data_IF_005360053746
#
_entry.id   IF_005360053746
#
_cell.length_a   1.000
_cell.length_b   1.000
_cell.length_c   1.000
_cell.angle_alpha   90.00
_cell.angle_beta   90.00
_cell.angle_gamma   90.00
#
_symmetry.space_group_name_H-M   'P 1'
#
loop_
_entity.id
_entity.type
_entity.pdbx_description
1 polymer ?
#
# COMPACT_ATOMS: atom_id res chain seq x y z
N UNK A 1 -7.85 4.64 13.37
CA UNK A 1 -7.80 3.12 13.30
C UNK A 1 -7.82 2.60 11.78
N UNK A 2 -6.76 2.66 11.15
CA UNK A 2 -6.71 2.34 9.77
C UNK A 2 -7.60 1.47 9.57
N UNK A 3 -8.96 1.96 8.10
CA UNK A 3 -9.04 1.32 7.69
C UNK A 3 -8.38 0.05 6.63
N UNK A 4 -8.69 -1.62 6.54
CA UNK A 4 -8.01 -2.10 6.29
C UNK A 4 -8.27 -2.59 5.11
N UNK A 5 -7.66 -2.72 3.69
CA UNK A 5 -8.19 -3.63 2.54
C UNK A 5 -8.66 -4.96 3.05
N UNK A 6 -9.76 -5.13 2.65
CA UNK A 6 -10.37 -6.65 2.69
C UNK A 6 -9.82 -7.57 1.46
N UNK A 7 -9.27 -7.30 0.64
CA UNK A 7 -8.49 -8.30 -0.48
C UNK A 7 -7.77 -8.90 0.41
N UNK A 8 -7.94 -10.73 -0.29
CA UNK A 8 -7.31 -11.70 -0.29
C UNK A 8 -6.07 -11.70 -0.98
N UNK A 9 -4.54 -12.30 -1.18
CA UNK A 9 -3.84 -12.19 -2.13
C UNK A 9 -3.30 -13.78 -2.29
N UNK A 10 -3.74 -14.09 -3.33
CA UNK A 10 -2.72 -15.66 -3.63
C UNK A 10 -1.79 -15.99 -3.26
N UNK A 11 -0.94 -17.35 -2.57
CA UNK A 11 0.08 -17.38 -2.52
C UNK A 11 1.57 -16.30 -3.15
N UNK A 12 0.90 -17.02 -4.69
CA UNK A 12 1.88 -16.57 -5.93
C UNK A 12 1.82 -14.57 -5.99
N UNK A 13 0.62 -14.52 -5.37
CA UNK A 13 0.91 -12.69 -5.45
C UNK A 13 1.47 -12.50 -4.10
N UNK A 14 1.39 -13.19 -2.76
CA UNK A 14 2.51 -13.10 -2.01
C UNK A 14 4.08 -12.90 -2.41
N UNK A 15 3.99 -13.76 -2.81
CA UNK A 15 5.66 -14.08 -3.18
C UNK A 15 5.96 -13.11 -3.79
N UNK A 16 4.97 -12.90 -5.32
CA UNK A 16 5.69 -11.13 -5.43
C UNK A 16 5.78 -10.07 -4.65
N UNK A 17 4.93 -9.89 -3.94
CA UNK A 17 4.80 -8.57 -2.72
C UNK A 17 5.64 -8.31 -2.08
N UNK A 18 6.06 -10.05 -1.79
CA UNK A 18 7.44 -10.45 -0.60
C UNK A 18 9.11 -9.51 -1.24
N UNK A 19 8.85 -9.80 -2.42
CA UNK A 19 10.39 -9.47 -3.42
C UNK A 19 10.31 -7.87 -2.91
N UNK A 20 9.20 -6.97 -3.03
CA UNK A 20 9.13 -5.13 -2.67
C UNK A 20 9.45 -4.85 -4.42
N UNK A 21 10.01 -3.69 -3.97
CA UNK A 21 10.63 -2.85 -5.27
C UNK A 21 11.14 -1.86 -4.64
N UNK A 22 12.29 -1.81 -5.84
CA UNK A 22 13.23 -0.33 -5.80
C UNK A 22 12.59 0.63 -6.43
N UNK A 23 12.07 1.75 -6.45
CA UNK A 23 12.08 2.88 -7.76
C UNK A 23 13.29 3.07 -8.40
N UNK A 24 13.34 3.35 -9.69
CA UNK A 24 14.20 3.35 -10.65
C UNK A 24 14.24 4.46 -11.41
N UNK A 25 13.11 5.52 -11.05
CA UNK A 25 13.23 6.88 -11.74
C UNK A 25 11.77 7.73 -11.24
N UNK A 26 12.21 9.25 -10.62
CA UNK A 26 10.29 10.13 -10.32
C UNK A 26 9.30 9.48 -10.04
N UNK A 27 8.88 8.76 -11.48
CA UNK A 27 7.41 8.21 -12.19
C UNK A 27 7.42 7.49 -10.64
N UNK A 28 7.98 6.38 -10.65
CA UNK A 28 8.39 5.28 -9.64
C UNK A 28 7.63 6.13 -8.39
N UNK A 29 6.53 6.36 -7.63
CA UNK A 29 6.60 6.59 -6.36
C UNK A 29 6.79 5.71 -4.81
N UNK A 30 7.26 5.09 -5.07
CA UNK A 30 7.34 3.55 -3.94
C UNK A 30 8.68 2.77 -3.74
N UNK A 31 9.44 2.61 -2.47
CA UNK A 31 9.97 1.42 -2.15
C UNK A 31 8.90 0.85 -1.80
N UNK A 32 9.03 -0.63 -1.76
CA UNK A 32 8.76 -1.24 -0.74
C UNK A 32 9.61 -2.87 -0.67
N UNK A 33 9.85 -3.04 0.71
CA UNK A 33 10.29 -4.35 1.36
C UNK A 33 9.46 -4.99 2.64
N UNK A 34 9.96 -6.37 2.43
CA UNK A 34 9.26 -7.01 3.42
C UNK A 34 10.08 -7.83 4.63
N UNK A 35 9.96 -7.43 5.86
CA UNK A 35 10.52 -8.56 6.64
C UNK A 35 9.45 -9.21 7.43
N UNK A 36 9.52 -10.76 7.13
CA UNK A 36 8.63 -11.70 7.72
C UNK A 36 7.54 -11.47 6.66
N UNK A 37 6.40 -10.94 7.97
CA UNK A 37 5.47 -10.57 7.14
C UNK A 37 4.78 -9.28 7.31
N UNK A 38 5.67 -8.10 7.25
CA UNK A 38 5.33 -6.91 7.67
C UNK A 38 6.27 -6.43 6.38
N UNK A 39 5.18 -5.75 5.05
CA UNK A 39 5.28 -4.73 4.00
C UNK A 39 5.66 -3.33 4.55
N UNK A 40 6.83 -2.50 4.53
CA UNK A 40 7.27 -1.13 4.52
C UNK A 40 6.75 -0.34 3.55
N UNK A 41 6.46 0.43 3.43
CA UNK A 41 6.16 1.54 2.19
C UNK A 41 6.79 2.88 2.16
N UNK A 42 7.31 3.03 1.52
CA UNK A 42 8.54 4.66 1.90
C UNK A 42 7.75 4.94 0.59
N UNK A 43 8.01 6.30 0.23
CA UNK A 43 8.40 7.24 -0.44
C UNK A 43 9.83 7.34 -1.58
N UNK A 44 10.26 7.10 -2.31
CA UNK A 44 11.28 6.81 -3.47
C UNK A 44 11.72 8.16 -3.16
N UNK A 45 11.08 9.38 -3.28
CA UNK A 45 12.29 10.60 -3.15
C UNK A 45 12.71 11.58 -1.71
N UNK A 46 12.11 11.06 -0.69
CA UNK A 46 12.34 11.17 0.27
C UNK A 46 12.77 10.39 1.13
N UNK A 47 12.59 8.93 1.30
CA UNK A 47 12.74 7.80 2.41
C UNK A 47 11.75 7.81 3.32
N UNK A 48 10.82 8.62 3.64
CA UNK A 48 9.78 8.18 4.61
C UNK A 48 8.97 7.14 4.75
N UNK A 49 9.30 6.10 5.17
CA UNK A 49 8.10 5.30 5.41
C UNK A 49 6.44 5.91 5.77
N UNK A 50 5.71 5.60 4.79
CA UNK A 50 4.17 6.45 4.97
C UNK A 50 3.42 5.31 5.61
N UNK A 51 3.62 3.49 5.04
CA UNK A 51 2.35 2.80 5.54
C UNK A 51 4.01 1.50 6.25
N UNK A 52 3.21 0.85 7.16
CA UNK A 52 3.73 -0.57 7.48
C UNK A 52 2.40 -1.19 7.38
N UNK A 53 2.35 -2.67 6.61
CA UNK A 53 1.40 -3.60 6.54
C UNK A 53 1.75 -5.16 7.38
N UNK A 54 1.09 -5.21 8.19
CA UNK A 54 1.34 -6.93 8.48
C UNK A 54 0.29 -7.77 7.72
N UNK A 55 0.54 -8.80 7.39
CA UNK A 55 0.21 -9.84 6.68
C UNK A 55 -0.29 -10.74 7.88
N UNK A 56 -1.13 -11.69 6.98
CA UNK A 56 -1.55 -13.20 8.34
C UNK A 56 -2.22 -13.84 6.83
N UNK A 57 -1.69 -15.21 6.97
CA UNK A 57 -2.19 -16.61 6.19
C UNK A 57 -3.76 -16.67 6.62
N UNK A 58 -4.22 -16.69 5.96
CA UNK A 58 -5.83 -17.27 5.87
C UNK A 58 -6.29 -18.75 4.88
N UNK A 59 -7.58 -18.80 5.00
CA UNK A 59 -7.75 -19.66 3.73
C UNK A 59 -8.09 -19.34 2.70
N UNK A 60 -7.32 -19.39 1.17
CA UNK A 60 -7.45 -19.20 0.39
C UNK A 60 -6.00 -17.72 -0.06
N UNK A 61 -5.01 -17.89 1.17
CA UNK A 61 -3.88 -17.14 0.92
C UNK A 61 -3.58 -15.97 2.04
N UNK A 62 -3.59 -14.65 1.51
CA UNK A 62 -2.53 -13.67 2.51
C UNK A 62 -3.41 -12.46 2.60
N UNK A 63 -3.38 -11.75 3.84
CA UNK A 63 -4.49 -10.70 3.88
C UNK A 63 -3.81 -10.20 4.78
N UNK A 64 -3.90 -8.56 4.96
CA UNK A 64 -3.76 -7.48 5.73
C UNK A 64 -4.06 -7.67 7.05
N UNK A 65 -3.93 -7.65 7.72
CA UNK A 65 -4.64 -7.77 9.10
C UNK A 65 -4.23 -7.05 10.31
N UNK A 66 -2.55 -5.33 9.98
CA UNK A 66 -3.14 -4.47 10.36
C UNK A 66 -1.91 -3.81 9.65
N UNK A 67 -2.52 -2.21 9.75
CA UNK A 67 -1.77 -1.61 8.95
C UNK A 67 -1.60 -0.34 9.70
N UNK A 68 -0.02 0.52 9.87
CA UNK A 68 0.01 1.68 10.60
C UNK A 68 0.16 2.82 9.58
N UNK A 69 0.60 4.03 9.39
CA UNK A 69 0.73 5.49 9.21
C UNK A 69 1.40 6.07 9.40
N UNK A 70 2.16 6.85 8.55
CA UNK A 70 3.32 8.07 9.61
C UNK A 70 2.34 9.34 10.02
N UNK A 71 2.54 9.35 10.95
CA UNK A 71 1.41 10.48 12.12
C UNK A 71 1.65 11.73 11.93
N UNK A 72 3.38 11.95 11.68
CA UNK A 72 3.67 13.22 11.47
C UNK A 72 3.40 13.78 10.48
N UNK A 73 2.36 14.84 10.82
CA UNK A 73 2.03 15.51 9.56
C UNK A 73 3.32 16.69 8.77
N UNK A 74 3.64 16.86 9.19
CA UNK A 74 5.35 17.83 7.89
C UNK A 74 5.72 16.72 7.11
N UNK A 75 5.54 15.12 7.17
CA UNK A 75 6.22 14.55 6.35
C UNK A 75 5.60 13.35 5.65
N UNK A 76 3.75 13.49 6.20
CA UNK A 76 2.61 13.02 5.53
C UNK A 76 1.57 13.58 5.90
N UNK A 77 0.87 14.17 4.80
CA UNK A 77 -0.51 14.55 5.15
C UNK A 77 -1.19 13.66 5.39
N UNK A 78 -1.93 13.11 6.24
CA UNK A 78 -3.49 12.07 6.73
C UNK A 78 -4.14 12.61 6.18
N UNK A 79 -4.91 11.94 5.72
CA UNK A 79 -6.08 12.37 4.51
C UNK A 79 -7.27 11.42 5.75
N UNK A 80 -8.42 10.64 4.83
CA UNK A 80 -9.28 9.99 6.30
C UNK A 80 -8.44 8.25 5.96
N UNK A 81 -9.23 7.43 6.70
CA UNK A 81 -9.11 6.33 6.89
C UNK A 81 -9.56 5.71 5.75
N UNK A 82 -10.54 5.55 4.95
CA UNK A 82 -10.92 5.45 3.45
C UNK A 82 -9.50 5.67 2.25
N UNK A 83 -9.26 6.66 2.40
CA UNK A 83 -8.30 7.65 1.38
C UNK A 83 -6.62 6.07 1.96
N UNK A 84 -6.27 5.97 3.23
CA UNK A 84 -5.38 5.24 3.45
C UNK A 84 -5.06 3.99 3.39
N UNK A 85 -6.65 3.26 2.96
CA UNK A 85 -6.92 1.71 2.84
C UNK A 85 -7.10 1.61 1.56
N UNK A 86 -7.26 2.84 0.53
CA UNK A 86 -7.01 2.41 -0.99
C UNK A 86 -6.04 2.98 -1.40
N UNK A 87 -4.96 3.89 -1.21
CA UNK A 87 -3.86 4.25 -1.05
C UNK A 87 -3.10 2.83 -1.13
N UNK A 88 -3.71 2.41 0.62
CA UNK A 88 -2.14 1.35 0.43
C UNK A 88 -2.68 -0.29 -0.28
N UNK A 89 -3.63 -0.32 -0.96
CA UNK A 89 -4.35 -2.20 -1.62
C UNK A 89 -3.60 -1.03 -3.16
N UNK A 90 -3.53 -0.04 -3.61
CA UNK A 90 -3.11 0.39 -4.97
C UNK A 90 -1.99 0.02 -4.35
N UNK A 91 -1.12 -0.01 -3.71
CA UNK A 91 0.46 0.27 -3.88
C UNK A 91 0.61 -1.43 -3.92
N UNK A 92 -0.02 -1.98 -3.47
CA UNK A 92 -0.02 -3.77 -3.42
C UNK A 92 -0.44 -4.13 -4.82
N UNK A 93 -1.38 -3.42 -5.62
CA UNK A 93 -1.69 -3.88 -6.70
C UNK A 93 -1.20 -3.45 -7.84
N UNK A 94 -0.82 -2.29 -7.62
CA UNK A 94 -0.20 -1.50 -8.84
C UNK A 94 1.49 -1.38 -8.71
N UNK A 95 1.42 -2.01 -8.24
CA UNK A 95 2.63 -0.93 -8.02
C UNK A 95 3.80 -2.61 -7.84
N UNK A 96 3.70 -3.75 -7.28
CA UNK A 96 3.95 -4.50 -6.69
C UNK A 96 3.36 -6.22 -7.94
N UNK A 97 2.08 -5.80 -7.58
CA UNK A 97 1.49 -6.94 -8.73
C UNK A 97 1.59 -6.53 -10.25
N UNK A 98 1.90 -5.05 -10.58
CA UNK A 98 1.99 -4.78 -11.76
C UNK A 98 0.25 -4.95 -12.57
N UNK A 99 -1.04 -4.64 -11.63
CA UNK A 99 -1.95 -4.90 -11.58
C UNK A 99 -3.01 -3.48 -12.08
N UNK A 100 -3.80 -3.28 -13.06
CA UNK A 100 -4.06 -2.18 -13.73
C UNK A 100 -5.43 -1.37 -12.34
N UNK A 101 -5.97 -2.57 -11.41
CA UNK A 101 -6.41 -1.91 -10.28
C UNK A 101 -7.40 -0.72 -10.96
N UNK A 102 -7.98 -0.53 -11.80
CA UNK A 102 -8.97 0.51 -12.51
C UNK A 102 -10.45 0.90 -11.34
N UNK A 103 -10.79 -0.02 -10.77
CA UNK A 103 -11.99 0.63 -9.77
C UNK A 103 -11.42 1.25 -8.51
N UNK A 104 -10.24 0.48 -7.71
CA UNK A 104 -9.43 1.14 -6.70
C UNK A 104 -8.59 2.86 -7.06
N UNK A 105 -8.44 2.39 -8.69
CA UNK A 105 -7.88 3.90 -9.25
C UNK A 105 -9.27 5.15 -9.26
N UNK A 106 -9.96 4.73 -9.94
CA UNK A 106 -11.45 5.45 -9.96
C UNK A 106 -11.71 5.99 -8.52
N UNK A 107 -11.51 5.03 -7.50
CA UNK A 107 -12.00 5.61 -6.11
C UNK A 107 -11.08 6.64 -5.63
N UNK A 108 -9.54 6.02 -5.94
CA UNK A 108 -8.45 7.74 -5.61
C UNK A 108 -8.85 8.73 -6.12
N UNK A 109 -9.44 8.62 -7.13
CA UNK A 109 -9.40 9.94 -8.62
C UNK A 109 -10.65 10.50 -7.51
N UNK A 110 -11.58 9.80 -6.89
CA UNK A 110 -12.99 10.92 -6.37
C UNK A 110 -12.24 10.91 -5.02
N UNK A 111 -11.31 10.33 -3.77
CA UNK A 111 -10.99 10.59 -3.15
C UNK A 111 -9.83 12.09 -3.09
N UNK A 112 -9.35 12.28 -3.96
CA UNK A 112 -8.18 13.30 -4.24
C UNK A 112 -9.03 14.52 -4.99
N UNK A 113 -10.08 14.58 -5.00
CA UNK A 113 -10.88 15.44 -6.02
C UNK A 113 -12.23 15.85 -5.14
N UNK A 114 -12.23 15.30 -3.67
CA UNK A 114 -12.97 15.59 -2.52
C UNK A 114 -11.85 16.28 -1.49
N UNK A 115 -11.32 16.59 -1.29
CA UNK A 115 -9.87 17.26 -0.13
C UNK A 115 -9.54 18.04 -1.24
N UNK A 116 -9.79 18.68 -2.01
CA UNK A 116 -9.94 19.85 -3.20
C UNK A 116 -10.38 21.09 -2.75
#
# INVERSE_FOLDING_TARGET
>A
MAELPTRVWSDDQWELIRLGCVARNMDEKWDAFVEGRQAHLSRSWTGYEIFAATFSAVEGGWRIVRAVEESNQSRYHRRSERFARVMLELVFSNILLGEPADELRAEFVRLMRRTA
#
